data_IF_401123840654
#
_entry.id   IF_401123840654
#
_cell.length_a   1.000
_cell.length_b   1.000
_cell.length_c   1.000
_cell.angle_alpha   90.00
_cell.angle_beta   90.00
_cell.angle_gamma   90.00
#
_symmetry.space_group_name_H-M   'P 1'
#
loop_
_entity.id
_entity.type
_entity.pdbx_description
1 polymer ?
#
# COMPACT_ATOMS: atom_id res chain seq x y z
N UNK A 1 26.49 -7.97 -4.49
CA UNK A 1 26.01 -7.16 -5.62
C UNK A 1 26.82 -6.04 -5.28
N UNK A 2 26.32 -5.58 -6.40
CA UNK A 2 27.14 -4.43 -6.86
C UNK A 2 26.38 -3.33 -6.34
N UNK A 3 26.25 -2.32 -5.40
CA UNK A 3 25.69 -1.23 -5.30
C UNK A 3 24.96 -0.56 -6.86
N UNK A 4 24.08 -0.12 -6.34
CA UNK A 4 23.31 0.91 -7.56
C UNK A 4 24.28 2.22 -7.82
N UNK A 5 24.59 2.71 -8.83
CA UNK A 5 25.18 3.87 -8.90
C UNK A 5 24.45 5.23 -8.55
N UNK A 6 25.47 6.21 -7.93
CA UNK A 6 24.67 7.69 -7.54
C UNK A 6 23.69 7.72 -9.00
N UNK A 7 24.22 8.24 -10.40
CA UNK A 7 23.70 8.73 -11.63
C UNK A 7 22.41 8.23 -11.56
N UNK A 8 22.07 6.30 -11.38
CA UNK A 8 21.00 5.50 -11.23
C UNK A 8 19.75 6.16 -10.05
N UNK A 9 20.45 6.07 -9.49
CA UNK A 9 19.45 6.72 -7.99
C UNK A 9 18.82 7.97 -7.79
N UNK A 10 20.26 8.77 -8.54
CA UNK A 10 19.75 10.59 -9.01
C UNK A 10 18.24 10.86 -9.50
N UNK A 11 18.36 9.48 -10.86
CA UNK A 11 17.01 9.74 -11.98
C UNK A 11 15.89 9.14 -11.24
N UNK A 12 15.89 7.75 -10.22
CA UNK A 12 15.17 7.18 -9.55
C UNK A 12 14.46 8.28 -8.65
N UNK A 13 14.91 9.14 -7.45
CA UNK A 13 14.61 9.48 -6.39
C UNK A 13 13.81 10.97 -7.38
N UNK A 14 14.45 11.59 -8.54
CA UNK A 14 14.25 12.65 -9.69
C UNK A 14 12.80 12.30 -10.15
N UNK A 15 13.06 11.21 -10.30
CA UNK A 15 11.17 10.72 -11.36
C UNK A 15 10.38 10.26 -10.23
N UNK A 16 11.02 10.26 -9.07
CA UNK A 16 9.60 9.70 -8.10
C UNK A 16 8.90 10.94 -7.43
N UNK A 17 10.11 12.04 -7.06
CA UNK A 17 9.75 13.30 -7.04
C UNK A 17 8.23 13.80 -7.95
N UNK A 18 8.40 13.15 -9.12
CA UNK A 18 7.71 13.69 -10.06
C UNK A 18 5.84 12.87 -10.34
N UNK A 19 6.31 11.68 -10.01
CA UNK A 19 5.15 10.53 -9.83
C UNK A 19 4.22 10.72 -8.87
N UNK A 20 5.25 11.30 -7.54
CA UNK A 20 3.96 11.21 -6.40
C UNK A 20 2.81 12.12 -6.75
N UNK A 21 2.97 12.79 -6.95
CA UNK A 21 1.81 13.97 -7.72
C UNK A 21 1.31 13.83 -9.01
N UNK A 22 1.44 13.20 -9.62
CA UNK A 22 0.87 12.54 -10.96
C UNK A 22 0.03 12.62 -11.47
N UNK A 23 -1.08 11.74 -10.54
CA UNK A 23 -2.26 11.88 -10.52
C UNK A 23 -3.51 12.41 -9.65
N UNK A 24 -4.17 13.10 -10.67
CA UNK A 24 -5.52 13.99 -9.78
C UNK A 24 -6.29 13.66 -9.43
N UNK A 25 -7.31 12.43 -9.96
CA UNK A 25 -8.21 11.55 -9.78
C UNK A 25 -7.83 10.66 -10.41
N UNK A 26 -8.94 9.82 -9.74
CA UNK A 26 -9.23 8.54 -10.77
C UNK A 26 -11.20 8.08 -9.76
N UNK A 27 -11.27 6.93 -10.72
CA UNK A 27 -12.08 6.16 -10.85
C UNK A 27 -12.13 4.82 -10.92
N UNK A 28 -12.40 3.96 -9.43
CA UNK A 28 -11.67 2.42 -9.92
C UNK A 28 -12.55 1.55 -9.14
N UNK A 29 -12.50 0.18 -9.66
CA UNK A 29 -13.62 -0.80 -9.01
C UNK A 29 -12.35 -1.67 -8.86
N UNK A 30 -13.11 -1.54 -7.14
CA UNK A 30 -11.69 -1.95 -6.47
C UNK A 30 -12.58 -3.89 -5.81
N UNK A 31 -12.10 -4.92 -6.47
CA UNK A 31 -12.36 -6.53 -5.38
C UNK A 31 -11.36 -6.49 -4.45
N UNK A 32 -11.81 -7.14 -3.19
CA UNK A 32 -10.53 -7.51 -2.82
C UNK A 32 -11.30 -8.78 -1.73
N UNK A 33 -10.42 -9.60 -1.76
CA UNK A 33 -10.65 -10.85 -0.99
C UNK A 33 -9.64 -11.19 0.57
N UNK A 34 -10.41 -11.45 1.47
CA UNK A 34 -9.16 -11.63 2.45
C UNK A 34 -9.41 -12.83 3.51
N UNK A 35 -8.56 -13.24 4.10
CA UNK A 35 -8.70 -14.66 4.97
C UNK A 35 -7.82 -13.96 6.71
N UNK A 36 -8.95 -14.69 7.56
CA UNK A 36 -8.51 -13.99 8.95
C UNK A 36 -7.88 -15.08 9.52
N UNK A 37 -6.66 -15.81 10.51
CA UNK A 37 -6.44 -16.68 11.03
C UNK A 37 -6.34 -16.53 12.49
N UNK A 38 -6.54 -17.18 13.33
CA UNK A 38 -6.09 -17.19 14.55
C UNK A 38 -5.73 -18.34 15.11
N UNK A 39 -4.17 -18.52 15.15
CA UNK A 39 -3.14 -19.57 15.74
C UNK A 39 -3.68 -19.49 17.23
N UNK A 40 -3.67 -18.43 17.87
CA UNK A 40 -3.69 -18.40 18.95
C UNK A 40 -4.64 -16.89 19.73
N UNK A 41 -5.36 -17.28 20.45
CA UNK A 41 -5.77 -16.08 20.90
C UNK A 41 -5.60 -16.59 22.79
N UNK A 42 -5.38 -15.19 23.50
CA UNK A 42 -5.38 -15.08 25.02
C UNK A 42 -7.13 -14.65 25.47
N UNK A 43 -7.07 -15.04 27.04
CA UNK A 43 -8.92 -14.89 26.97
C UNK A 43 -9.15 -13.40 27.40
N UNK A 44 -7.91 -12.71 27.38
CA UNK A 44 -8.32 -11.06 27.13
C UNK A 44 -8.97 -10.46 26.19
N UNK A 45 -8.01 -10.88 24.97
CA UNK A 45 -8.84 -10.33 23.58
C UNK A 45 -10.29 -11.08 23.38
N UNK A 46 -10.60 -11.79 23.94
CA UNK A 46 -12.21 -12.21 23.75
C UNK A 46 -12.90 -11.58 24.30
N UNK A 47 -12.44 -10.70 25.29
CA UNK A 47 -13.29 -9.79 25.96
C UNK A 47 -12.94 -7.87 25.71
N UNK A 48 -12.20 -7.92 24.52
CA UNK A 48 -12.62 -6.69 24.31
C UNK A 48 -13.40 -6.57 23.26
N UNK A 49 -14.57 -6.24 23.44
CA UNK A 49 -16.08 -6.05 22.54
C UNK A 49 -15.06 -4.62 21.32
N UNK A 50 -14.26 -3.71 21.27
CA UNK A 50 -14.03 -2.68 20.39
C UNK A 50 -12.52 -3.51 19.36
N UNK A 51 -11.72 -4.83 19.99
CA UNK A 51 -10.80 -5.01 19.08
C UNK A 51 -11.03 -6.31 18.03
N UNK A 52 -11.67 -7.39 18.80
CA UNK A 52 -11.25 -8.74 18.20
C UNK A 52 -13.00 -9.53 18.55
N UNK A 53 -14.11 -9.29 18.17
CA UNK A 53 -15.29 -9.92 18.41
C UNK A 53 -14.82 -11.47 17.75
N UNK A 54 -13.84 -12.62 18.24
CA UNK A 54 -13.83 -13.51 17.86
C UNK A 54 -15.20 -14.28 18.21
N UNK A 55 -16.02 -15.56 17.87
CA UNK A 55 -16.55 -16.96 17.76
C UNK A 55 -15.38 -17.63 18.45
N UNK A 56 -16.57 -18.16 19.96
CA UNK A 56 -15.52 -19.27 20.57
C UNK A 56 -16.12 -20.27 19.72
N UNK A 57 -14.30 -21.04 19.17
CA UNK A 57 -14.31 -22.18 19.16
C UNK A 57 -14.24 -22.06 16.81
N UNK A 58 -14.40 -21.00 16.53
CA UNK A 58 -13.98 -20.38 14.78
C UNK A 58 -12.26 -19.71 15.06
N UNK A 59 -11.64 -20.17 14.26
CA UNK A 59 -10.46 -19.44 13.73
C UNK A 59 -10.00 -18.93 12.46
N UNK A 60 -10.98 -19.50 11.99
CA UNK A 60 -11.26 -19.26 10.23
C UNK A 60 -12.08 -18.19 9.63
N UNK A 61 -12.12 -17.03 9.00
CA UNK A 61 -13.25 -15.95 9.08
C UNK A 61 -12.50 -15.64 7.52
N UNK A 62 -13.66 -15.34 6.47
CA UNK A 62 -13.56 -14.73 5.22
C UNK A 62 -14.36 -13.68 5.11
N UNK A 63 -13.12 -13.14 3.99
CA UNK A 63 -13.96 -11.68 3.40
C UNK A 63 -14.05 -11.24 1.83
N UNK A 64 -14.89 -11.15 1.60
CA UNK A 64 -14.90 -11.02 -0.12
C UNK A 64 -15.92 -9.41 -0.14
N UNK A 65 -15.06 -8.53 -0.84
CA UNK A 65 -15.78 -7.33 -1.28
C UNK A 65 -15.67 -6.37 -2.54
N UNK A 66 -16.97 -5.79 -3.31
CA UNK A 66 -16.94 -5.32 -4.27
C UNK A 66 -17.29 -3.88 -4.24
N UNK A 67 -16.38 -3.33 -4.38
CA UNK A 67 -16.54 -1.97 -3.71
C UNK A 67 -15.75 -0.91 -4.90
N UNK A 68 -16.29 0.38 -5.41
CA UNK A 68 -16.37 1.77 -6.18
C UNK A 68 -15.36 2.67 -5.16
N UNK A 69 -14.15 2.68 -5.90
CA UNK A 69 -13.12 3.74 -4.95
C UNK A 69 -13.27 4.94 -5.81
N UNK A 70 -13.24 6.13 -5.56
CA UNK A 70 -12.70 7.70 -6.11
C UNK A 70 -11.61 8.17 -5.05
N UNK A 71 -10.69 8.49 -5.52
CA UNK A 71 -9.35 9.07 -5.43
C UNK A 71 -9.78 10.60 -5.94
N UNK A 72 -9.15 11.44 -4.78
CA UNK A 72 -9.23 13.40 -5.72
C UNK A 72 -7.74 13.33 -4.95
N UNK A 73 -7.18 13.96 -5.24
CA UNK A 73 -5.48 14.72 -5.11
C UNK A 73 -6.00 15.65 -4.15
N UNK A 74 -4.99 16.17 -2.82
CA UNK A 74 -3.89 14.98 -2.68
C UNK A 74 -3.69 13.54 -1.81
N UNK A 75 -4.65 13.22 -1.04
CA UNK A 75 -5.05 11.71 -0.30
C UNK A 75 -6.72 11.80 0.02
N UNK A 76 -7.51 12.08 -1.19
CA UNK A 76 -8.98 12.19 -0.33
C UNK A 76 -9.34 11.03 -1.21
N UNK A 77 -9.72 9.99 -0.31
CA UNK A 77 -10.12 8.57 -0.88
C UNK A 77 -12.07 8.30 -0.14
N UNK A 78 -12.78 8.41 -1.20
CA UNK A 78 -14.07 8.18 -1.24
C UNK A 78 -14.49 6.36 -1.76
N UNK A 79 -14.93 5.57 -0.50
CA UNK A 79 -14.99 4.17 -0.67
C UNK A 79 -16.35 3.97 -0.90
N UNK A 80 -17.44 3.21 -1.47
CA UNK A 80 -18.90 2.74 -1.84
C UNK A 80 -18.64 1.34 -1.98
N UNK A 81 -19.16 0.45 -0.63
CA UNK A 81 -19.04 -0.75 -1.16
C UNK A 81 -20.31 -1.24 -1.82
N UNK A 82 -20.47 -2.19 -2.66
CA UNK A 82 -21.39 -2.41 -3.68
C UNK A 82 -21.60 -3.84 -2.89
N UNK A 83 -20.89 -4.78 -2.53
CA UNK A 83 -21.08 -6.05 -2.64
C UNK A 83 -20.25 -6.34 -1.22
N UNK A 84 -20.83 -7.32 -0.16
CA UNK A 84 -19.68 -7.88 0.85
C UNK A 84 -20.32 -8.97 1.09
N UNK A 85 -19.55 -9.72 1.30
CA UNK A 85 -19.53 -11.04 1.98
C UNK A 85 -18.56 -11.73 3.01
N UNK A 86 -19.03 -11.59 4.39
CA UNK A 86 -17.51 -11.95 5.19
C UNK A 86 -18.52 -12.89 6.46
N UNK A 87 -17.88 -13.71 6.78
CA UNK A 87 -17.93 -14.73 7.87
C UNK A 87 -17.24 -13.76 9.52
N UNK A 88 -16.64 -12.82 8.92
CA UNK A 88 -16.53 -11.91 10.45
C UNK A 88 -17.60 -11.43 11.37
N UNK A 89 -17.48 -11.86 12.44
CA UNK A 89 -18.50 -11.33 13.42
C UNK A 89 -18.34 -9.58 13.40
N UNK A 90 -19.48 -9.08 13.18
CA UNK A 90 -20.09 -7.81 13.20
C UNK A 90 -20.03 -7.16 11.77
N UNK A 91 -19.59 -7.56 10.72
CA UNK A 91 -19.92 -7.06 9.16
C UNK A 91 -18.98 -5.84 9.04
N UNK A 92 -18.97 -5.09 9.56
CA UNK A 92 -18.11 -3.63 9.60
C UNK A 92 -17.19 -4.28 10.42
N UNK A 93 -16.24 -5.01 10.13
CA UNK A 93 -14.75 -5.24 10.69
C UNK A 93 -14.05 -4.10 10.82
N UNK A 94 -13.61 -3.12 12.20
CA UNK A 94 -12.83 -2.32 12.07
C UNK A 94 -11.52 -3.29 12.11
N UNK A 95 -11.60 -4.21 11.90
CA UNK A 95 -10.34 -5.27 11.90
C UNK A 95 -8.75 -4.56 10.68
N UNK A 96 -8.12 -4.54 11.10
CA UNK A 96 -6.94 -3.78 10.37
C UNK A 96 -7.54 -2.99 8.94
N UNK A 97 -7.25 -1.98 9.38
CA UNK A 97 -7.87 -1.17 8.26
C UNK A 97 -6.35 -1.59 7.29
N UNK A 98 -7.34 -2.64 5.84
CA UNK A 98 -6.65 -2.73 4.51
C UNK A 98 -6.42 -2.00 3.73
N UNK A 99 -7.09 -0.75 4.50
CA UNK A 99 -7.55 0.37 3.19
C UNK A 99 -6.02 1.27 3.37
N UNK A 100 -5.41 1.29 4.12
CA UNK A 100 -4.12 2.02 4.88
C UNK A 100 -2.92 1.14 3.58
N UNK A 101 -3.43 0.20 3.58
CA UNK A 101 -2.59 -0.37 2.58
C UNK A 101 -2.87 0.28 0.20
N UNK A 102 -4.63 -0.08 0.53
CA UNK A 102 -4.17 0.93 -1.01
C UNK A 102 -3.71 1.60 -0.83
N UNK A 103 -3.84 2.90 0.17
CA UNK A 103 -3.46 4.31 -0.06
C UNK A 103 -1.83 4.32 -0.04
N UNK A 104 -1.22 2.87 -0.20
CA UNK A 104 0.21 2.74 0.01
C UNK A 104 0.85 3.58 -1.66
N UNK A 105 1.22 4.42 -1.80
CA UNK A 105 1.97 5.80 -2.57
C UNK A 105 3.22 5.48 -2.46
N UNK A 106 3.96 4.13 -3.01
CA UNK A 106 5.72 4.11 -2.66
C UNK A 106 6.66 5.42 -3.45
N UNK A 107 5.86 6.61 -4.15
CA UNK A 107 6.56 7.58 -4.42
C UNK A 107 6.48 8.63 -3.47
N UNK A 108 5.72 8.72 -2.53
CA UNK A 108 5.57 9.27 -1.48
C UNK A 108 7.03 9.15 -0.74
N UNK A 109 7.06 10.56 0.10
CA UNK A 109 8.21 10.43 1.49
C UNK A 109 8.20 9.37 2.64
N UNK A 110 6.55 9.07 2.96
CA UNK A 110 6.29 8.32 3.54
C UNK A 110 4.91 7.44 3.06
N UNK A 111 4.88 6.15 3.68
CA UNK A 111 3.58 5.09 3.57
C UNK A 111 2.91 4.73 4.68
N UNK A 112 2.05 4.47 4.96
CA UNK A 112 1.61 4.03 6.48
C UNK A 112 1.02 4.80 7.69
N UNK A 113 0.58 6.01 6.67
CA UNK A 113 0.21 7.06 7.65
C UNK A 113 1.16 7.71 8.11
N UNK A 114 2.10 7.67 7.21
CA UNK A 114 2.99 8.75 7.58
C UNK A 114 4.08 8.09 8.52
N UNK A 115 4.13 6.53 8.86
CA UNK A 115 4.70 6.04 9.78
C UNK A 115 5.55 5.15 9.24
N UNK A 116 6.06 4.80 7.97
CA UNK A 116 7.12 4.62 7.58
C UNK A 116 8.01 5.14 6.44
N UNK A 117 9.52 5.04 6.30
CA UNK A 117 9.92 6.01 5.43
C UNK A 117 9.93 5.02 3.85
N UNK A 118 9.16 5.83 3.09
CA UNK A 118 9.68 5.07 1.75
C UNK A 118 10.95 4.98 1.37
N UNK A 119 11.40 4.13 0.87
CA UNK A 119 12.91 4.12 -0.25
C UNK A 119 13.25 4.93 -1.36
N UNK A 120 11.93 5.33 -2.27
CA UNK A 120 11.53 6.45 -3.36
C UNK A 120 12.03 7.70 -2.83
N UNK A 121 12.21 7.99 -1.80
CA UNK A 121 12.44 9.48 -1.14
C UNK A 121 13.87 9.68 -1.45
N UNK A 122 14.44 10.74 -1.95
CA UNK A 122 15.62 11.41 -1.92
C UNK A 122 16.44 11.38 -0.06
N UNK A 123 15.21 12.04 0.36
CA UNK A 123 15.27 12.50 1.76
C UNK A 123 15.87 11.17 2.81
N UNK A 124 15.16 9.85 2.50
CA UNK A 124 15.08 8.83 3.12
C UNK A 124 16.70 7.54 2.56
N UNK A 125 17.19 7.95 1.64
CA UNK A 125 18.10 7.70 1.06
C UNK A 125 19.45 7.51 1.88
N UNK A 126 19.34 8.23 2.84
CA UNK A 126 20.23 8.23 3.87
C UNK A 126 20.50 6.87 4.91
N UNK A 127 19.07 6.40 5.10
CA UNK A 127 18.42 5.43 6.04
C UNK A 127 18.79 3.64 5.27
N UNK A 128 18.99 3.57 3.72
CA UNK A 128 18.45 2.59 2.88
C UNK A 128 20.17 2.29 2.29
N UNK A 129 20.69 0.70 1.73
CA UNK A 129 21.21 0.66 1.01
C UNK A 129 20.73 0.32 0.10
N UNK A 130 20.86 0.46 -1.69
CA UNK A 130 20.38 0.09 -2.58
C UNK A 130 21.74 -0.63 -3.33
N UNK A 131 21.16 -2.35 -3.62
CA UNK A 131 21.77 -3.04 -4.29
C UNK A 131 21.29 -3.00 -5.60
N UNK A 132 21.58 -3.36 -6.73
CA UNK A 132 21.49 -3.99 -7.98
C UNK A 132 21.64 -5.24 -7.98
N UNK A 133 20.36 -6.14 -8.00
CA UNK A 133 20.37 -7.26 -8.12
C UNK A 133 20.42 -8.21 -9.35
N UNK A 134 19.56 -7.57 -10.43
CA UNK A 134 19.69 -8.09 -11.58
C UNK A 134 19.06 -7.06 -12.67
N UNK A 135 19.57 -6.97 -14.14
CA UNK A 135 18.73 -6.20 -14.83
C UNK A 135 18.09 -6.93 -16.08
N UNK A 136 16.93 -6.81 -16.17
CA UNK A 136 15.95 -7.77 -16.99
C UNK A 136 15.66 -6.40 -18.68
N UNK A 137 15.81 -7.60 -19.71
CA UNK A 137 15.26 -6.88 -21.06
C UNK A 137 14.07 -6.58 -21.14
N UNK A 138 13.15 -5.80 -21.73
CA UNK A 138 11.63 -6.00 -21.80
C UNK A 138 12.16 -5.50 -23.28
N UNK A 139 10.83 -5.19 -23.92
CA UNK A 139 10.27 -4.95 -25.69
C UNK A 139 10.54 -2.82 -25.29
N UNK A 140 10.23 -2.45 -24.24
CA UNK A 140 10.33 -1.24 -23.58
C UNK A 140 11.37 -0.32 -23.07
N UNK A 141 12.41 -1.76 -22.57
CA UNK A 141 13.80 -1.78 -22.47
C UNK A 141 14.15 -2.01 -21.49
N UNK A 142 15.62 -1.52 -20.45
CA UNK A 142 15.25 -2.42 -19.08
C UNK A 142 14.71 -1.94 -18.08
N UNK A 143 14.55 -3.24 -17.21
CA UNK A 143 14.14 -3.54 -16.19
C UNK A 143 15.40 -3.60 -15.14
N UNK A 144 15.48 -3.20 -13.59
CA UNK A 144 16.59 -2.39 -13.15
C UNK A 144 15.57 -3.61 -11.59
N UNK A 145 16.08 -4.35 -11.04
CA UNK A 145 15.53 -5.19 -9.96
C UNK A 145 16.60 -4.28 -8.66
N UNK A 146 15.76 -3.75 -7.90
CA UNK A 146 16.73 -3.32 -6.91
C UNK A 146 16.32 -3.94 -5.77
N UNK A 147 17.52 -3.92 -4.67
CA UNK A 147 17.31 -4.55 -3.16
C UNK A 147 17.44 -3.57 -2.69
N UNK A 148 16.85 -2.97 -1.50
CA UNK A 148 16.23 -2.13 -0.76
C UNK A 148 16.71 -2.85 0.66
N UNK A 149 17.71 -2.20 1.58
CA UNK A 149 18.25 -2.94 2.61
C UNK A 149 18.37 -1.69 3.54
N UNK A 150 17.71 -1.64 4.83
CA UNK A 150 17.96 -0.46 5.83
C UNK A 150 18.91 -0.76 6.47
N UNK A 151 19.96 0.47 6.26
CA UNK A 151 20.95 0.22 7.01
C UNK A 151 21.34 0.32 8.93
N UNK A 152 20.14 -0.24 9.40
CA UNK A 152 19.49 0.03 10.67
C UNK A 152 17.95 -0.77 10.86
N UNK A 153 18.12 -1.46 12.12
CA UNK A 153 16.80 -2.32 12.48
C UNK A 153 16.13 -1.04 12.71
N UNK A 154 14.58 -0.85 12.18
CA UNK A 154 13.93 0.28 12.71
C UNK A 154 12.47 -0.39 12.22
N UNK A 155 11.29 0.02 13.08
CA UNK A 155 9.94 -0.34 12.74
C UNK A 155 9.45 0.85 11.69
N UNK A 156 10.48 1.86 11.04
CA UNK A 156 9.71 2.95 10.26
C UNK A 156 10.69 2.70 8.85
N UNK A 157 11.21 1.18 8.86
CA UNK A 157 11.76 1.08 7.55
C UNK A 157 11.41 0.17 6.96
N UNK A 158 11.43 -0.05 5.33
CA UNK A 158 10.90 -1.55 4.68
C UNK A 158 12.34 -1.97 4.53
N UNK A 159 12.17 -3.66 4.00
CA UNK A 159 13.14 -4.06 3.10
C UNK A 159 12.50 -5.05 2.03
N UNK A 160 13.67 -5.30 0.68
CA UNK A 160 13.12 -6.28 -0.25
C UNK A 160 13.11 -5.32 -1.60
N UNK A 161 12.11 -5.74 -2.43
CA UNK A 161 12.76 -5.20 -4.14
C UNK A 161 11.93 -4.26 -4.93
N UNK A 162 12.69 -3.57 -5.92
CA UNK A 162 11.57 -2.90 -6.93
C UNK A 162 12.03 -3.48 -7.58
N UNK A 163 11.05 -3.39 -8.66
CA UNK A 163 11.58 -3.30 -10.26
C UNK A 163 11.26 -2.11 -10.96
N UNK A 164 12.41 -1.62 -11.51
CA UNK A 164 12.05 -0.19 -11.93
C UNK A 164 12.76 0.17 -13.50
N UNK A 165 11.59 0.50 -14.49
CA UNK A 165 11.85 0.44 -15.70
C UNK A 165 12.69 1.74 -15.90
N UNK A 166 13.58 1.54 -17.02
CA UNK A 166 14.53 2.42 -17.52
C UNK A 166 13.78 3.56 -18.24
N UNK A 167 12.93 3.32 -19.04
CA UNK A 167 12.50 4.26 -20.02
C UNK A 167 11.54 5.40 -19.24
N UNK A 168 11.01 5.09 -18.20
CA UNK A 168 10.23 6.12 -17.59
C UNK A 168 10.36 6.07 -16.19
N UNK A 169 11.37 5.59 -15.60
CA UNK A 169 11.72 5.04 -14.18
C UNK A 169 10.45 4.78 -13.40
N UNK A 170 9.37 4.46 -13.44
CA UNK A 170 8.33 4.11 -12.90
C UNK A 170 8.53 2.57 -12.25
N UNK A 171 8.13 2.44 -11.11
CA UNK A 171 8.28 1.03 -10.54
C UNK A 171 7.35 -0.03 -11.51
N UNK A 172 6.93 -0.91 -11.64
CA UNK A 172 6.59 -2.05 -12.23
C UNK A 172 5.84 -2.91 -11.35
N UNK A 173 6.72 -3.33 -10.20
CA UNK A 173 6.60 -4.46 -9.32
C UNK A 173 7.28 -4.20 -8.28
N UNK A 174 6.47 -4.26 -6.90
CA UNK A 174 7.59 -4.45 -5.69
C UNK A 174 6.92 -5.08 -4.86
N UNK A 175 8.27 -5.86 -4.32
CA UNK A 175 7.74 -7.15 -2.93
C UNK A 175 8.65 -6.11 -1.62
N UNK A 176 8.24 -5.95 -0.89
CA UNK A 176 8.27 -5.30 0.43
C UNK A 176 8.09 -5.63 1.50
N UNK A 177 8.96 -5.83 2.80
CA UNK A 177 8.32 -6.31 3.72
C UNK A 177 8.53 -5.17 4.98
N UNK A 178 8.12 -5.03 6.35
CA UNK A 178 8.56 -4.26 7.39
C UNK A 178 7.78 -4.99 8.54
N UNK A 179 8.10 -4.01 9.65
CA UNK A 179 7.46 -3.67 10.92
C UNK A 179 6.32 -2.24 11.27
N UNK A 180 5.59 -2.46 11.64
CA UNK A 180 4.47 -1.37 11.85
C UNK A 180 3.95 -1.55 13.47
N UNK A 181 4.22 -1.23 14.53
CA UNK A 181 3.52 -1.03 15.92
C UNK A 181 3.92 -2.67 16.35
N UNK A 182 2.98 -3.41 16.24
CA UNK A 182 2.76 -5.09 16.55
C UNK A 182 2.62 -5.84 15.27
N UNK A 183 2.80 -5.47 14.32
CA UNK A 183 2.90 -6.39 13.19
C UNK A 183 3.74 -6.27 12.22
N UNK A 184 4.17 -7.41 11.51
CA UNK A 184 4.87 -7.46 10.83
C UNK A 184 3.96 -7.77 9.47
N UNK A 185 4.17 -7.02 8.23
CA UNK A 185 3.97 -6.86 7.00
C UNK A 185 4.53 -7.43 5.96
N UNK A 186 3.96 -8.09 4.60
CA UNK A 186 4.34 -7.85 3.59
C UNK A 186 4.26 -7.82 2.95
N UNK A 187 4.40 -6.93 1.74
CA UNK A 187 3.20 -6.41 0.65
C UNK A 187 3.74 -6.31 -0.94
N UNK A 188 3.30 -6.67 -1.48
CA UNK A 188 3.19 -7.80 -2.86
C UNK A 188 2.66 -6.33 -3.82
N UNK A 189 2.90 -5.82 -5.13
CA UNK A 189 2.18 -5.04 -5.45
C UNK A 189 2.87 -5.12 -6.92
N UNK A 190 1.99 -5.07 -8.08
CA UNK A 190 1.85 -5.06 -9.22
C UNK A 190 1.01 -3.88 -10.07
N UNK A 191 2.01 -2.76 -10.91
CA UNK A 191 1.85 -1.38 -10.93
C UNK A 191 0.64 -1.75 -12.51
N UNK A 192 0.17 -1.18 -12.61
CA UNK A 192 -0.84 -0.78 -14.12
C UNK A 192 0.46 -1.18 -15.35
N UNK A 193 -0.25 -1.29 -16.29
CA UNK A 193 0.68 -1.18 -17.13
C UNK A 193 0.37 -0.36 -18.67
N UNK A 194 -0.40 -0.19 -18.94
CA UNK A 194 -1.38 1.54 -19.51
C UNK A 194 -0.75 2.24 -19.06
N UNK A 195 -0.53 3.76 -20.11
CA UNK A 195 0.10 4.96 -19.77
C UNK A 195 -0.81 5.75 -18.58
N UNK A 196 -1.93 5.27 -18.48
CA UNK A 196 -3.18 5.45 -17.04
C UNK A 196 -2.84 5.42 -15.57
N UNK A 197 -2.31 4.32 -15.92
CA UNK A 197 -2.67 3.29 -14.64
C UNK A 197 -1.02 2.84 -13.61
N UNK A 198 0.11 3.31 -14.98
CA UNK A 198 1.37 2.78 -14.80
C UNK A 198 2.13 2.98 -13.30
N UNK A 199 1.28 4.56 -12.72
CA UNK A 199 1.55 4.87 -11.27
C UNK A 199 0.70 4.37 -10.28
N UNK A 200 -0.26 3.73 -10.05
CA UNK A 200 -1.17 3.06 -9.79
C UNK A 200 -1.10 1.37 -9.70
N UNK A 201 -1.32 1.12 -8.15
CA UNK A 201 -1.75 -0.80 -7.94
C UNK A 201 -2.60 -1.12 -8.72
N UNK A 202 -2.31 -2.49 -9.44
CA UNK A 202 -3.29 -3.28 -10.17
C UNK A 202 -3.99 -4.32 -9.30
N UNK A 203 -2.86 -4.82 -8.99
CA UNK A 203 -2.79 -5.89 -7.85
C UNK A 203 -2.27 -5.87 -6.96
N UNK A 204 -2.74 -5.88 -5.80
CA UNK A 204 -2.27 -6.02 -4.45
C UNK A 204 -2.40 -7.33 -3.63
N UNK A 205 -0.97 -8.05 -3.04
CA UNK A 205 -1.22 -9.14 -1.62
C UNK A 205 -0.50 -8.23 -0.68
N UNK A 206 -0.85 -8.81 0.45
CA UNK A 206 -0.74 -8.14 1.70
C UNK A 206 -1.06 -9.75 2.73
N UNK A 207 0.25 -9.97 3.52
CA UNK A 207 0.26 -10.62 4.31
C UNK A 207 0.71 -9.72 5.63
N UNK A 208 -0.35 -9.96 6.74
CA UNK A 208 -0.19 -9.49 8.21
C UNK A 208 -0.01 -10.20 9.19
N UNK A 209 0.85 -10.25 10.12
CA UNK A 209 1.33 -11.07 11.24
C UNK A 209 1.04 -10.25 12.55
N UNK A 210 0.00 -10.30 13.58
CA UNK A 210 0.59 -9.71 14.72
C UNK A 210 0.48 -10.68 15.67
N UNK A 211 1.77 -10.42 16.64
CA UNK A 211 2.02 -11.43 17.62
C UNK A 211 2.30 -10.57 18.72
N UNK A 212 1.31 -10.81 19.70
CA UNK A 212 1.56 -9.93 20.97
C UNK A 212 0.65 -10.60 22.20
N UNK A 213 1.82 -10.79 23.33
CA UNK A 213 0.68 -11.46 24.04
C UNK A 213 0.36 -13.16 24.43
N UNK A 214 0.82 -13.48 23.90
CA UNK A 214 0.31 -15.16 23.56
C UNK A 214 -1.25 -15.47 22.92
N UNK A 215 -1.06 -14.02 22.03
CA UNK A 215 -2.06 -13.97 20.42
C UNK A 215 -0.95 -13.97 19.54
N UNK A 216 -1.86 -14.54 18.23
CA UNK A 216 -0.93 -14.75 17.70
C UNK A 216 -2.07 -14.77 16.01
N UNK A 217 -2.54 -13.95 15.21
CA UNK A 217 -3.17 -13.38 14.01
C UNK A 217 -2.38 -13.57 12.89
N UNK A 218 -3.39 -13.82 11.79
CA UNK A 218 -2.72 -14.26 10.52
C UNK A 218 -3.50 -13.42 9.79
N UNK A 219 -3.43 -12.25 8.43
CA UNK A 219 -4.13 -11.63 7.65
C UNK A 219 -3.66 -11.68 6.28
N UNK A 220 -4.21 -12.43 5.23
CA UNK A 220 -4.11 -12.50 4.20
C UNK A 220 -4.98 -11.93 3.12
N UNK A 221 -4.90 -10.52 2.25
CA UNK A 221 -5.46 -9.88 1.51
C UNK A 221 -4.74 -9.78 0.03
N UNK A 222 -5.90 -9.96 -1.00
CA UNK A 222 -5.63 -9.99 -2.56
C UNK A 222 -6.32 -8.83 -2.61
N UNK A 223 -6.37 -7.78 -2.96
CA UNK A 223 -6.76 -6.47 -4.35
C UNK A 223 -6.61 -6.68 -5.15
N UNK A 224 -7.46 -6.32 -6.22
CA UNK A 224 -7.80 -5.85 -7.67
C UNK A 224 -8.66 -4.84 -7.92
N UNK A 225 -7.34 -3.91 -8.72
CA UNK A 225 -8.17 -2.81 -9.31
C UNK A 225 -8.08 -2.77 -10.61
N UNK A 226 -9.30 -1.72 -11.46
CA UNK A 226 -9.77 -1.76 -12.16
C UNK A 226 -9.96 0.05 -12.23
N UNK A 227 -9.05 0.40 -13.09
CA UNK A 227 -9.30 1.80 -13.29
C UNK A 227 -10.57 2.22 -14.46
N UNK A 228 -11.11 3.02 -14.12
CA UNK A 228 -11.81 3.54 -15.44
C UNK A 228 -12.09 4.94 -15.48
N UNK A 229 -11.65 5.98 -15.17
CA UNK A 229 -11.10 7.49 -15.21
C UNK A 229 -9.83 7.93 -14.67
N UNK A 230 -8.91 8.15 -15.13
CA UNK A 230 -7.61 8.29 -14.62
C UNK A 230 -7.49 9.98 -14.94
N UNK A 231 -7.59 10.93 -14.19
CA UNK A 231 -7.15 12.23 -14.59
C UNK A 231 -5.60 12.65 -13.82
N UNK A 232 -4.72 13.07 -14.59
CA UNK A 232 -3.41 13.66 -14.24
C UNK A 232 -3.52 15.38 -13.97
N UNK A 233 -2.97 15.71 -13.48
CA UNK A 233 -2.40 17.45 -12.89
C UNK A 233 -2.13 17.63 -13.99
N UNK A 234 -2.40 18.82 -14.46
CA UNK A 234 -1.37 19.68 -15.51
C UNK A 234 -0.38 20.65 -15.39
N UNK A 235 1.07 20.68 -15.91
CA UNK A 235 1.74 21.47 -15.64
C UNK A 235 1.65 23.02 -14.89
N UNK A 236 2.12 22.68 -13.97
CA UNK A 236 2.13 23.85 -12.60
C UNK A 236 1.08 23.39 -11.50
N UNK A 237 0.14 22.81 -11.51
CA UNK A 237 -0.79 22.01 -10.77
C UNK A 237 -0.06 21.37 -9.58
N UNK A 238 0.52 20.75 -10.03
CA UNK A 238 1.57 19.77 -8.87
C UNK A 238 2.55 20.79 -8.46
N UNK A 239 2.33 22.00 -8.37
CA UNK A 239 3.41 23.10 -7.39
C UNK A 239 2.49 23.44 -6.44
N UNK A 240 1.30 23.43 -6.86
CA UNK A 240 0.30 24.52 -6.16
C UNK A 240 -0.33 22.74 -5.11
N UNK A 241 -0.42 21.19 -5.50
CA UNK A 241 -0.53 20.41 -4.47
C UNK A 241 0.73 20.43 -3.63
N UNK A 242 1.96 20.44 -3.85
CA UNK A 242 2.92 20.68 -2.61
C UNK A 242 2.98 21.46 -1.67
N UNK A 243 2.69 22.56 -2.38
CA UNK A 243 2.29 23.96 -1.12
C UNK A 243 1.19 23.37 0.02
N UNK A 244 -0.30 22.91 -1.06
CA UNK A 244 -1.20 22.33 -0.32
C UNK A 244 -1.17 21.60 0.97
N UNK A 245 -0.06 20.08 0.75
CA UNK A 245 0.50 19.75 1.11
C UNK A 245 1.30 19.60 2.58
N UNK A 246 2.28 21.12 2.66
CA UNK A 246 2.69 21.74 3.63
C UNK A 246 1.31 22.33 4.78
N UNK A 247 0.03 22.76 4.25
CA UNK A 247 -1.09 23.42 5.07
C UNK A 247 -2.00 22.40 5.86
N UNK A 248 -2.04 21.11 5.24
CA UNK A 248 -2.75 20.11 5.46
C UNK A 248 -2.33 18.97 6.37
N UNK A 249 -2.77 19.65 7.99
CA UNK A 249 -3.10 18.62 8.86
C UNK A 249 -4.37 17.63 9.03
N UNK A 250 -3.64 16.16 8.60
CA UNK A 250 -4.81 15.26 7.79
C UNK A 250 -5.77 15.24 8.94
N UNK A 251 -6.71 15.56 8.26
CA UNK A 251 -8.25 14.48 9.18
C UNK A 251 -8.71 13.90 7.25
N UNK A 252 -8.68 12.56 7.43
CA UNK A 252 -8.78 11.77 7.13
C UNK A 252 -11.01 11.27 7.32
N UNK A 253 -11.82 11.65 6.94
CA UNK A 253 -12.89 11.83 7.16
C UNK A 253 -13.93 10.11 5.88
N UNK A 254 -13.72 9.57 6.31
CA UNK A 254 -14.24 8.21 6.02
C UNK A 254 -15.78 8.34 5.95
N UNK A 255 -16.06 8.34 4.57
CA UNK A 255 -17.94 7.60 4.93
C UNK A 255 -17.92 6.70 4.66
N UNK A 256 -17.99 5.38 5.26
CA UNK A 256 -18.95 4.00 4.68
C UNK A 256 -20.81 3.92 4.67
N UNK A 257 -21.08 4.37 3.64
CA UNK A 257 -22.38 4.28 2.88
C UNK A 257 -22.53 2.38 2.38
N UNK A 258 -22.78 1.71 3.77
CA UNK A 258 -23.22 0.29 3.13
C UNK A 258 -24.78 0.47 2.76
N UNK A 259 -25.16 0.05 2.06
CA UNK A 259 -26.34 -0.57 0.77
C UNK A 259 -26.10 -2.13 1.14
N UNK A 260 -26.99 -2.21 2.39
CA UNK A 260 -27.38 -3.58 2.89
C UNK A 260 -28.08 -4.11 2.41
N UNK A 261 -28.67 -4.36 0.89
CA UNK A 261 -29.81 -5.21 0.51
C UNK A 261 -29.54 -6.24 0.54
N UNK A 262 -30.79 -6.72 1.22
CA UNK A 262 -31.11 -8.53 1.89
C UNK A 262 -31.04 -9.29 0.86
#
# INVERSE_FOLDING_TARGET
KPYVNDSLLAHLFEAASVWENEVAEYQADLYLKGRFRVHKSNRIVKYIPSMFRLEKGVNDYIHESISELHYTSPRIYDRKVRAVQTTIPGGNSRFFDVLNFLKFNIYSPSVMGDKILSPMSRENSIHYHYLLDSIDYSPKGEVYKIHVIPRFRSTQLMEGYLWVSSDDWTIRYLDLEGKYDLITFHIVMQMGVDDKSKYLPQLLNLDVVFKFMKNHFEMNYTGWLNYKDVAFHEEGDTLRVRQKKEDYNMSSSYTLTADTTR
#
